data_IF_482021211388
#
_entry.id   IF_482021211388
#
_cell.length_a   1.000
_cell.length_b   1.000
_cell.length_c   1.000
_cell.angle_alpha   90.00
_cell.angle_beta   90.00
_cell.angle_gamma   90.00
#
_symmetry.space_group_name_H-M   'P 1'
#
loop_
_entity.id
_entity.type
_entity.pdbx_description
1 polymer ?
#
# COMPACT_ATOMS: atom_id res chain seq x y z
N UNK A 1 -0.63 -19.01 -12.57
CA UNK A 1 -0.75 -17.69 -12.99
C UNK A 1 -0.87 -16.88 -11.75
N UNK A 2 -0.58 -15.49 -11.96
CA UNK A 2 -1.13 -14.37 -10.89
C UNK A 2 -2.37 -14.20 -10.40
N UNK A 3 -3.03 -14.84 -11.43
CA UNK A 3 -4.76 -15.15 -11.35
C UNK A 3 -5.21 -16.55 -9.83
N UNK A 4 -4.13 -17.24 -10.19
CA UNK A 4 -4.50 -18.44 -9.28
C UNK A 4 -4.32 -17.59 -7.80
N UNK A 5 -4.07 -16.85 -7.13
CA UNK A 5 -3.36 -16.69 -6.16
C UNK A 5 -4.57 -15.70 -5.54
N UNK A 6 -4.22 -15.55 -4.01
CA UNK A 6 -5.52 -14.84 -3.40
C UNK A 6 -3.89 -13.41 -3.67
N UNK A 7 -5.07 -12.48 -4.04
CA UNK A 7 -4.79 -11.12 -4.21
C UNK A 7 -5.54 -10.06 -2.85
N UNK A 8 -4.55 -9.42 -2.63
CA UNK A 8 -5.67 -8.10 -1.43
C UNK A 8 -4.49 -6.75 -1.83
N UNK A 9 -5.07 -5.73 -2.57
CA UNK A 9 -4.17 -3.96 -2.58
C UNK A 9 -5.54 -3.67 -1.82
N UNK A 10 -4.53 -2.75 -1.47
CA UNK A 10 -4.64 -1.74 -0.31
C UNK A 10 -4.35 -0.35 -0.17
N UNK A 11 -4.80 0.33 -0.37
CA UNK A 11 -4.15 1.76 0.02
C UNK A 11 -4.59 3.10 -0.44
N UNK A 12 -4.52 4.31 -0.03
CA UNK A 12 -4.39 5.52 -0.87
C UNK A 12 -4.62 5.89 -1.92
N UNK A 13 -5.73 5.76 -2.58
CA UNK A 13 -5.62 5.74 -4.51
C UNK A 13 -6.12 7.09 -4.89
N UNK A 14 -6.41 8.15 -3.75
CA UNK A 14 -6.88 9.31 -4.08
C UNK A 14 -8.13 9.68 -5.63
N UNK A 15 -8.81 8.29 -5.16
CA UNK A 15 -9.53 8.29 -6.55
C UNK A 15 -11.09 8.47 -6.58
N UNK A 16 -11.55 9.77 -5.87
CA UNK A 16 -12.78 9.52 -5.42
C UNK A 16 -14.19 9.58 -5.81
N UNK A 17 -13.96 9.93 -7.30
CA UNK A 17 -15.09 9.33 -8.17
C UNK A 17 -15.09 8.01 -8.44
N UNK A 18 -14.34 6.82 -8.07
CA UNK A 18 -14.78 5.08 -8.38
C UNK A 18 -15.53 4.63 -8.58
N UNK A 19 -16.13 5.48 -7.26
CA UNK A 19 -17.82 4.22 -7.07
C UNK A 19 -19.36 5.09 -8.09
N UNK A 20 -18.73 6.68 -8.09
CA UNK A 20 -19.69 7.72 -8.71
C UNK A 20 -19.40 7.97 -10.01
N UNK A 21 -18.95 8.29 -10.85
CA UNK A 21 -18.23 8.64 -12.27
C UNK A 21 -16.85 7.80 -12.71
N UNK A 22 -16.85 7.25 -13.49
CA UNK A 22 -15.99 6.52 -13.84
C UNK A 22 -15.54 6.99 -15.41
N UNK A 23 -15.38 8.78 -15.12
CA UNK A 23 -14.88 9.56 -16.25
C UNK A 23 -13.85 10.07 -16.17
N UNK A 24 -12.82 9.63 -15.07
CA UNK A 24 -11.31 10.12 -14.48
C UNK A 24 -10.85 8.57 -14.84
N UNK A 25 -9.40 9.45 -15.55
CA UNK A 25 -8.22 8.82 -16.50
C UNK A 25 -8.02 7.27 -15.43
N UNK A 26 -7.59 8.02 -13.86
CA UNK A 26 -7.15 6.98 -12.63
C UNK A 26 -8.38 6.20 -12.68
N UNK A 27 -9.44 6.70 -12.79
CA UNK A 27 -10.81 5.70 -12.20
C UNK A 27 -10.91 4.64 -13.25
N UNK A 28 -10.63 4.76 -14.64
CA UNK A 28 -10.78 3.70 -15.97
C UNK A 28 -9.27 3.08 -15.31
N UNK A 29 -8.39 3.44 -15.31
CA UNK A 29 -7.27 2.44 -15.13
C UNK A 29 -7.33 1.56 -14.31
N UNK A 30 -7.75 1.81 -12.97
CA UNK A 30 -8.07 1.31 -11.48
C UNK A 30 -9.53 -0.13 -12.12
N UNK A 31 -10.30 0.41 -13.11
CA UNK A 31 -11.23 -0.61 -13.03
C UNK A 31 -10.66 -1.77 -14.13
N UNK A 32 -9.97 -1.20 -15.26
CA UNK A 32 -9.26 -1.88 -16.18
C UNK A 32 -8.19 -2.92 -15.30
N UNK A 33 -7.40 -2.38 -13.92
CA UNK A 33 -6.46 -3.32 -13.16
C UNK A 33 -7.46 -4.21 -12.43
N UNK A 34 -8.86 -3.82 -12.11
CA UNK A 34 -9.57 -4.70 -11.67
C UNK A 34 -10.17 -5.83 -12.03
N UNK A 35 -10.77 -5.49 -13.27
CA UNK A 35 -11.21 -6.18 -14.13
C UNK A 35 -10.08 -7.40 -14.52
N UNK A 36 -9.01 -7.00 -15.55
CA UNK A 36 -7.67 -8.01 -15.25
C UNK A 36 -7.85 -9.00 -14.79
N UNK A 37 -7.53 -8.56 -13.27
CA UNK A 37 -7.09 -9.39 -11.92
C UNK A 37 -8.56 -9.95 -11.34
N UNK A 38 -9.30 -9.68 -11.90
CA UNK A 38 -10.79 -10.44 -11.26
C UNK A 38 -10.65 -9.74 -9.69
N UNK A 39 -10.20 -8.32 -9.29
CA UNK A 39 -10.58 -7.87 -7.92
C UNK A 39 -12.21 -7.37 -7.57
N UNK A 40 -12.75 -7.13 -6.82
CA UNK A 40 -13.67 -6.42 -6.10
C UNK A 40 -13.28 -5.57 -5.42
N UNK A 41 -13.81 -4.31 -5.54
CA UNK A 41 -13.77 -3.14 -4.22
C UNK A 41 -14.82 -3.85 -2.65
N UNK A 42 -14.12 -4.10 -1.83
CA UNK A 42 -15.01 -3.87 -0.52
C UNK A 42 -15.49 -2.84 0.51
N UNK A 43 -14.55 -2.15 0.34
CA UNK A 43 -15.25 -0.68 1.36
C UNK A 43 -15.95 0.33 0.56
N UNK A 44 -16.30 0.61 1.18
CA UNK A 44 -17.47 2.40 1.23
C UNK A 44 -17.15 2.63 2.19
N UNK A 45 -16.43 3.21 2.80
CA UNK A 45 -15.94 3.64 3.63
C UNK A 45 -15.46 5.32 3.39
N UNK A 46 -16.50 6.14 3.38
CA UNK A 46 -16.61 7.56 3.36
C UNK A 46 -15.45 8.62 4.22
N UNK A 47 -15.12 9.46 3.84
CA UNK A 47 -14.17 10.57 4.55
C UNK A 47 -15.53 11.39 4.75
N UNK A 48 -14.97 12.69 5.47
CA UNK A 48 -16.11 13.35 6.19
C UNK A 48 -16.46 14.45 4.99
N UNK A 49 -16.03 15.06 3.92
CA UNK A 49 -16.50 15.36 2.65
C UNK A 49 -17.32 14.18 1.95
N UNK A 50 -17.44 13.01 2.58
CA UNK A 50 -18.54 12.19 1.53
C UNK A 50 -17.96 11.64 0.53
N UNK A 51 -16.51 11.26 0.75
CA UNK A 51 -15.38 10.86 -0.45
C UNK A 51 -14.93 9.12 -0.24
N UNK A 52 -14.74 8.96 -0.79
CA UNK A 52 -13.69 7.34 -0.44
C UNK A 52 -12.52 7.72 -1.29
N UNK A 53 -11.32 7.50 -0.47
CA UNK A 53 -10.24 7.69 -1.16
C UNK A 53 -9.42 6.35 -0.83
N UNK A 54 -9.71 6.08 0.01
CA UNK A 54 -8.90 4.40 0.42
C UNK A 54 -9.74 3.44 -0.14
N UNK A 55 -8.95 2.90 -0.96
CA UNK A 55 -9.62 1.60 -1.60
C UNK A 55 -9.20 0.30 -0.68
N UNK A 56 -10.05 -1.07 -0.65
CA UNK A 56 -9.67 -2.37 -0.37
C UNK A 56 -10.36 -3.19 -2.22
N UNK A 57 -9.21 -3.53 -2.64
CA UNK A 57 -9.54 -4.86 -3.85
C UNK A 57 -9.18 -5.61 -3.31
N UNK A 58 -9.58 -6.89 -3.93
CA UNK A 58 -9.30 -8.82 -3.64
C UNK A 58 -10.36 -9.45 -4.83
N UNK A 59 -9.84 -10.59 -5.17
CA UNK A 59 -9.97 -11.44 -6.04
C UNK A 59 -10.88 -12.61 -4.93
N UNK A 60 -10.55 -12.33 -3.52
CA UNK A 60 -11.32 -13.37 -2.83
C UNK A 60 -12.48 -12.61 -1.70
N UNK A 61 -13.05 -13.27 -1.08
CA UNK A 61 -14.13 -12.13 -0.38
C UNK A 61 -12.69 -11.74 1.19
N UNK A 62 -13.67 -10.07 1.21
CA UNK A 62 -13.16 -9.37 2.50
C UNK A 62 -14.14 -9.12 2.89
N UNK A 63 -13.87 -8.88 4.46
CA UNK A 63 -15.19 -8.24 5.08
C UNK A 63 -14.87 -6.84 6.09
N UNK A 64 -15.76 -6.00 5.55
CA UNK A 64 -15.40 -4.57 6.55
C UNK A 64 -15.86 -4.66 7.50
N UNK A 65 -15.61 -4.20 8.81
CA UNK A 65 -16.27 -4.48 10.03
C UNK A 65 -16.31 -2.63 10.23
N UNK A 66 -17.04 -2.39 11.33
CA UNK A 66 -17.01 -1.25 11.90
C UNK A 66 -16.17 -1.35 13.05
N UNK A 67 -15.91 -0.01 12.72
CA UNK A 67 -15.09 0.52 14.27
C UNK A 67 -15.05 1.30 15.33
N UNK A 68 -15.14 0.61 16.80
CA UNK A 68 -16.57 1.05 17.91
C UNK A 68 -14.97 2.02 18.79
N UNK A 69 -14.03 1.37 18.16
CA UNK A 69 -12.85 2.01 19.13
C UNK A 69 -11.75 1.86 18.57
N UNK A 70 -11.42 3.55 17.65
CA UNK A 70 -10.24 3.57 17.35
C UNK A 70 -8.94 3.62 17.89
N UNK A 71 -7.94 3.10 17.65
CA UNK A 71 -6.59 2.98 18.11
C UNK A 71 -6.07 4.12 18.17
N UNK A 72 -6.36 5.12 17.17
CA UNK A 72 -5.49 6.56 16.49
C UNK A 72 -6.81 7.82 16.90
N UNK A 73 -6.32 8.86 16.80
CA UNK A 73 -7.45 9.55 16.77
C UNK A 73 -8.26 9.81 15.22
N UNK A 74 -8.99 9.98 15.34
CA UNK A 74 -9.97 9.41 13.19
C UNK A 74 -8.91 10.41 12.53
N UNK A 75 -8.68 10.58 11.22
CA UNK A 75 -8.10 11.72 10.19
C UNK A 75 -9.55 11.81 9.88
N UNK A 76 -9.72 12.85 9.59
CA UNK A 76 -10.60 13.63 8.72
C UNK A 76 -10.77 13.55 7.01
N UNK A 77 -9.71 13.10 6.90
CA UNK A 77 -9.73 12.60 4.81
C UNK A 77 -8.96 11.16 5.04
N UNK A 78 -8.67 10.76 5.85
CA UNK A 78 -8.79 9.26 5.89
C UNK A 78 -9.02 8.13 6.88
N UNK A 79 -10.29 7.74 7.44
CA UNK A 79 -10.98 7.48 7.88
C UNK A 79 -10.46 5.79 8.35
N UNK A 80 -10.45 5.27 9.81
CA UNK A 80 -9.39 4.04 10.08
C UNK A 80 -10.27 3.16 9.55
N UNK A 81 -10.19 2.06 8.33
CA UNK A 81 -10.77 0.97 7.60
C UNK A 81 -10.49 -0.30 8.79
N UNK A 82 -11.03 -0.98 9.20
CA UNK A 82 -11.25 -2.42 9.57
C UNK A 82 -11.50 -3.28 9.00
N UNK A 83 -11.08 -4.19 8.35
CA UNK A 83 -11.33 -5.68 7.85
C UNK A 83 -10.91 -6.37 8.30
N UNK A 84 -11.53 -8.37 8.07
CA UNK A 84 -10.71 -9.08 8.03
C UNK A 84 -10.65 -10.06 6.29
N UNK A 85 -9.59 -10.70 6.18
CA UNK A 85 -8.81 -10.89 5.45
C UNK A 85 -8.83 -12.59 5.37
N UNK A 86 -9.21 -13.47 4.40
CA UNK A 86 -8.77 -15.38 4.92
C UNK A 86 -7.58 -15.20 3.92
N UNK A 87 -6.60 -15.29 4.26
CA UNK A 87 -5.22 -15.15 3.50
C UNK A 87 -5.01 -16.96 3.39
N UNK A 88 -4.76 -18.00 3.01
CA UNK A 88 -4.20 -19.70 2.65
C UNK A 88 -2.79 -19.28 2.73
N UNK A 89 -1.64 -18.63 3.22
CA UNK A 89 -0.40 -18.91 3.97
C UNK A 89 0.18 -20.23 3.26
N UNK A 90 0.76 -20.44 2.18
CA UNK A 90 1.46 -21.28 2.06
C UNK A 90 2.31 -21.16 2.58
N UNK A 91 2.93 -22.73 3.18
CA UNK A 91 4.19 -22.70 4.01
C UNK A 91 5.49 -22.30 3.45
N UNK A 92 5.85 -21.11 2.77
CA UNK A 92 6.99 -21.04 2.42
C UNK A 92 8.02 -22.01 3.19
N UNK A 93 8.88 -23.21 3.16
CA UNK A 93 9.97 -23.42 3.75
C UNK A 93 10.99 -22.40 4.16
N UNK A 94 11.20 -22.14 5.79
CA UNK A 94 10.86 -21.28 6.73
C UNK A 94 12.67 -20.24 5.93
N UNK A 95 12.48 -19.25 4.64
CA UNK A 95 13.23 -18.92 4.48
C UNK A 95 14.57 -18.84 5.48
N UNK A 96 15.74 -19.66 5.04
CA UNK A 96 16.22 -19.79 6.37
C UNK A 96 16.69 -18.27 7.23
N UNK A 97 16.09 -18.77 8.28
CA UNK A 97 16.26 -17.28 9.12
C UNK A 97 18.05 -17.28 8.92
N UNK A 98 18.85 -16.97 9.03
CA UNK A 98 20.02 -16.71 8.99
C UNK A 98 20.38 -16.44 10.28
N UNK A 99 20.47 -17.23 10.76
CA UNK A 99 20.85 -17.46 12.46
C UNK A 99 21.85 -16.66 12.61
N UNK A 100 23.15 -16.35 11.81
CA UNK A 100 24.37 -16.14 11.81
C UNK A 100 24.28 -14.41 11.65
N UNK A 101 22.84 -13.86 11.31
CA UNK A 101 22.82 -12.06 11.52
C UNK A 101 21.12 -12.07 12.73
N UNK A 102 21.30 -12.40 14.25
CA UNK A 102 20.35 -11.56 14.63
C UNK A 102 21.22 -10.66 15.23
N UNK A 103 21.14 -9.31 14.26
CA UNK A 103 21.25 -8.43 14.65
C UNK A 103 20.61 -7.17 15.31
N UNK A 104 20.24 -7.56 16.28
CA UNK A 104 18.80 -6.89 17.40
C UNK A 104 19.57 -5.16 17.08
N UNK A 105 19.25 -4.61 16.45
CA UNK A 105 18.87 -2.58 16.49
C UNK A 105 18.43 -2.40 17.26
N UNK A 106 19.08 -1.72 18.51
CA UNK A 106 17.69 -0.77 19.43
C UNK A 106 17.88 0.37 18.86
N UNK A 107 16.71 0.73 17.59
CA UNK A 107 16.67 1.94 17.55
C UNK A 107 16.14 3.09 18.10
N UNK A 108 15.78 2.90 19.36
CA UNK A 108 15.80 4.20 20.64
C UNK A 108 17.36 4.84 20.98
N UNK A 109 18.43 4.12 20.38
CA UNK A 109 19.52 4.12 21.06
C UNK A 109 20.48 4.20 19.54
N UNK A 110 20.36 4.43 18.69
CA UNK A 110 20.49 5.12 17.16
C UNK A 110 21.33 7.05 17.36
N UNK A 111 22.44 6.36 17.03
CA UNK A 111 23.27 7.70 17.05
C UNK A 111 22.93 8.77 15.44
N UNK A 112 21.20 9.03 15.85
CA UNK A 112 20.39 9.86 14.37
C UNK A 112 21.66 10.90 14.28
N UNK A 113 21.68 11.90 14.72
CA UNK A 113 23.11 12.98 15.06
C UNK A 113 24.08 12.65 13.60
N UNK A 114 24.85 11.06 13.68
CA UNK A 114 25.91 10.78 12.88
C UNK A 114 25.19 10.02 11.54
N UNK A 115 24.21 9.34 11.55
CA UNK A 115 22.68 8.80 10.57
C UNK A 115 22.85 10.06 9.64
N UNK A 116 22.02 11.06 10.26
CA UNK A 116 21.97 12.35 9.11
C UNK A 116 22.94 13.39 8.47
N UNK A 117 24.38 12.87 9.29
CA UNK A 117 25.44 13.43 8.78
C UNK A 117 26.08 12.29 7.57
N UNK A 118 25.72 11.17 7.75
CA UNK A 118 26.40 10.32 7.07
C UNK A 118 24.93 10.28 5.43
N UNK A 119 23.74 10.40 5.64
CA UNK A 119 22.70 10.63 4.83
C UNK A 119 23.09 11.92 3.68
N UNK A 120 23.20 13.09 4.55
CA UNK A 120 23.52 14.32 3.92
C UNK A 120 24.95 14.53 3.23
N UNK A 121 25.56 13.91 3.68
CA UNK A 121 27.09 13.68 2.89
C UNK A 121 27.03 12.35 1.88
N UNK A 122 26.37 11.61 1.87
CA UNK A 122 26.31 10.25 0.87
C UNK A 122 26.33 10.93 0.09
N UNK A 123 27.41 10.09 -1.03
CA UNK A 123 27.26 10.49 -2.74
C UNK A 123 26.16 10.42 -3.33
N UNK A 124 25.43 10.84 -3.84
CA UNK A 124 24.35 9.90 -4.84
C UNK A 124 24.43 10.40 -6.15
N UNK A 125 25.72 10.29 -6.29
CA UNK A 125 26.22 10.76 -8.22
C UNK A 125 25.71 9.49 -8.57
N UNK A 126 25.48 8.51 -8.15
CA UNK A 126 25.23 6.73 -8.70
C UNK A 126 24.12 6.71 -8.54
N UNK A 127 23.42 7.45 -8.26
CA UNK A 127 21.69 7.28 -8.07
C UNK A 127 21.24 8.34 -8.99
N UNK A 128 21.96 9.06 -9.39
CA UNK A 128 20.98 9.85 -10.59
C UNK A 128 22.17 9.82 -11.99
N UNK A 129 22.96 8.93 -11.57
CA UNK A 129 22.95 8.07 -13.14
C UNK A 129 22.84 7.61 -13.61
N UNK A 130 21.49 7.05 -13.15
CA UNK A 130 20.91 5.59 -13.56
C UNK A 130 19.64 6.08 -13.73
N UNK A 131 19.34 7.53 -13.75
CA UNK A 131 18.21 8.21 -13.75
C UNK A 131 17.83 9.05 -15.16
N UNK A 132 19.12 9.29 -15.85
CA UNK A 132 18.77 9.85 -16.80
C UNK A 132 18.90 9.30 -18.21
N UNK A 133 18.00 8.34 -18.62
CA UNK A 133 17.36 7.77 -19.39
C UNK A 133 16.29 8.79 -20.59
N UNK A 134 17.21 8.99 -21.53
CA UNK A 134 16.03 10.07 -21.87
C UNK A 134 15.39 9.94 -23.54
N UNK A 135 14.73 8.66 -23.50
CA UNK A 135 14.41 8.33 -24.21
C UNK A 135 12.66 8.77 -24.24
N UNK A 136 12.21 9.17 -23.17
CA UNK A 136 10.76 9.72 -23.01
C UNK A 136 10.89 11.43 -23.06
N UNK A 137 11.00 11.72 -24.57
CA UNK A 137 10.67 12.91 -25.48
C UNK A 137 9.15 12.63 -25.77
N UNK A 138 8.02 13.46 -25.52
CA UNK A 138 6.51 13.56 -26.31
C UNK A 138 6.55 14.30 -26.92
#
# INVERSE_FOLDING_TARGET
MILDRQLLILGDFNASSFVENLCDTRCISLEILAETLALKQFNHVKNDNNKILDLIFSNNECRILDDFAPLVKKDYHHPPINFIFDMRVQSIPDLGVNHAIRKKFNLGKANFIVMYDMILNADWSTVMEVADDPDEVY
#
